data_IF_984894125471
#
_entry.id   IF_984894125471
#
_cell.length_a   1.000
_cell.length_b   1.000
_cell.length_c   1.000
_cell.angle_alpha   90.00
_cell.angle_beta   90.00
_cell.angle_gamma   90.00
#
_symmetry.space_group_name_H-M   'P 1'
#
loop_
_entity.id
_entity.type
_entity.pdbx_description
1 polymer ?
#
# COMPACT_ATOMS: atom_id res chain seq x y z
N UNK A 1 15.54 -9.35 15.15
CA UNK A 1 14.19 -10.35 13.94
C UNK A 1 13.28 -11.05 14.39
N UNK A 2 13.12 -11.73 15.31
CA UNK A 2 11.94 -12.41 15.52
C UNK A 2 10.41 -12.09 15.95
N UNK A 3 10.96 -10.85 16.40
CA UNK A 3 9.90 -9.57 16.57
C UNK A 3 9.41 -9.57 15.41
N UNK A 4 10.18 -8.52 14.64
CA UNK A 4 9.41 -8.74 13.02
C UNK A 4 8.39 -9.35 12.48
N UNK A 5 9.08 -10.40 12.27
CA UNK A 5 8.66 -11.67 11.75
C UNK A 5 7.46 -12.22 12.31
N UNK A 6 6.91 -12.14 13.90
CA UNK A 6 6.11 -12.69 14.36
C UNK A 6 4.99 -11.43 14.20
N UNK A 7 4.97 -10.37 14.19
CA UNK A 7 4.56 -9.08 14.07
C UNK A 7 3.89 -9.28 12.82
N UNK A 8 5.04 -9.66 11.81
CA UNK A 8 4.01 -9.08 10.19
C UNK A 8 3.15 -10.70 10.14
N UNK A 9 3.62 -11.75 10.58
CA UNK A 9 2.66 -12.79 10.16
C UNK A 9 1.26 -12.90 10.99
N UNK A 10 1.39 -11.89 12.27
CA UNK A 10 -0.10 -12.15 13.39
C UNK A 10 -1.00 -10.60 12.41
N UNK A 11 0.10 -9.66 11.73
CA UNK A 11 -0.88 -8.66 10.83
C UNK A 11 -1.53 -9.35 9.54
N UNK A 12 -0.98 -10.06 8.71
CA UNK A 12 -0.99 -10.82 7.57
C UNK A 12 -2.41 -12.07 7.93
N UNK A 13 -2.08 -12.40 8.88
CA UNK A 13 -3.37 -13.56 9.79
C UNK A 13 -4.52 -12.28 9.88
N UNK A 14 -4.39 -11.27 10.50
CA UNK A 14 -5.57 -10.55 11.09
C UNK A 14 -6.05 -9.98 9.94
N UNK A 15 -5.26 -9.48 9.17
CA UNK A 15 -6.18 -9.03 7.93
C UNK A 15 -6.86 -9.83 7.20
N UNK A 16 -5.97 -11.39 6.46
CA UNK A 16 -6.77 -12.46 6.14
C UNK A 16 -8.28 -12.71 6.66
N UNK A 17 -8.36 -12.91 8.03
CA UNK A 17 -9.70 -12.80 8.82
C UNK A 17 -10.78 -11.65 8.59
N UNK A 18 -9.67 -10.07 8.36
CA UNK A 18 -11.02 -9.35 8.22
C UNK A 18 -11.48 -9.41 6.74
N UNK A 19 -10.77 -9.75 5.39
CA UNK A 19 -10.81 -9.89 4.30
C UNK A 19 -11.83 -11.37 4.00
N UNK A 20 -11.64 -12.35 4.59
CA UNK A 20 -12.14 -13.46 4.57
C UNK A 20 -13.70 -13.33 5.16
N UNK A 21 -14.17 -12.07 6.05
CA UNK A 21 -15.55 -11.76 6.99
C UNK A 21 -16.03 -11.34 5.72
N UNK A 22 -15.52 -10.12 4.94
CA UNK A 22 -16.34 -9.07 4.49
C UNK A 22 -16.13 -9.25 2.90
N UNK A 23 -15.19 -10.36 2.03
CA UNK A 23 -15.52 -10.53 0.60
C UNK A 23 -14.82 -11.68 0.04
N UNK A 24 -15.87 -12.16 -0.66
CA UNK A 24 -15.58 -13.41 -1.30
C UNK A 24 -13.68 -13.96 -2.09
N UNK A 25 -13.64 -15.03 -1.76
CA UNK A 25 -12.57 -14.95 -2.34
C UNK A 25 -12.83 -15.94 -4.01
N UNK A 26 -13.09 -14.60 -4.88
CA UNK A 26 -12.62 -14.96 -6.23
C UNK A 26 -11.18 -13.96 -7.03
N UNK A 27 -11.39 -14.62 -8.00
CA UNK A 27 -9.97 -14.24 -8.99
C UNK A 27 -10.18 -12.71 -9.47
N UNK A 28 -9.07 -12.17 -8.65
CA UNK A 28 -9.15 -10.75 -9.38
C UNK A 28 -8.46 -10.40 -10.94
N UNK A 29 -9.34 -9.68 -11.89
CA UNK A 29 -9.19 -8.50 -12.53
C UNK A 29 -7.56 -8.37 -12.29
N UNK A 30 -7.11 -8.22 -13.60
CA UNK A 30 -5.12 -7.84 -13.66
C UNK A 30 -4.99 -6.78 -12.92
N UNK A 31 -6.01 -5.70 -14.04
CA UNK A 31 -5.69 -4.34 -13.95
C UNK A 31 -6.88 -3.72 -13.90
N UNK A 32 -7.18 -2.80 -12.97
CA UNK A 32 -9.37 -2.13 -12.53
C UNK A 32 -9.00 -1.44 -11.70
N UNK A 33 -10.24 -1.10 -11.12
CA UNK A 33 -10.54 -1.06 -10.22
C UNK A 33 -10.91 -1.42 -8.71
N UNK A 34 -10.25 -0.93 -7.87
CA UNK A 34 -9.94 -1.62 -6.51
C UNK A 34 -10.65 -2.80 -5.99
N UNK A 35 -11.91 -3.14 -6.45
CA UNK A 35 -13.11 -3.81 -5.91
C UNK A 35 -12.79 -5.12 -6.70
N UNK A 36 -12.42 -5.47 -8.04
CA UNK A 36 -11.92 -6.47 -8.41
C UNK A 36 -10.73 -6.38 -9.13
N UNK A 37 -9.44 -5.47 -8.99
CA UNK A 37 -8.56 -5.55 -9.21
C UNK A 37 -7.29 -5.77 -8.85
N UNK A 38 -6.43 -6.64 -9.09
CA UNK A 38 -5.12 -6.95 -8.92
C UNK A 38 -4.01 -6.01 -8.42
N UNK A 39 -3.56 -5.16 -9.63
CA UNK A 39 -3.37 -3.74 -9.92
C UNK A 39 -4.00 -2.80 -10.06
N UNK A 40 -3.64 -1.95 -9.24
CA UNK A 40 -4.50 -0.18 -9.30
C UNK A 40 -3.81 0.53 -9.28
N UNK A 41 -4.35 2.05 -9.13
CA UNK A 41 -3.06 3.04 -9.27
C UNK A 41 -2.39 3.25 -7.56
N UNK A 42 -3.13 2.84 -6.87
CA UNK A 42 -2.33 2.93 -5.00
C UNK A 42 -1.24 2.13 -5.26
N UNK A 43 -1.41 0.60 -6.41
CA UNK A 43 0.16 0.05 -5.89
C UNK A 43 1.26 1.04 -6.48
N UNK A 44 1.33 2.07 -7.58
CA UNK A 44 2.23 2.65 -7.67
C UNK A 44 2.96 3.54 -6.23
N UNK A 45 2.26 4.19 -5.72
CA UNK A 45 2.00 4.65 -4.45
C UNK A 45 2.45 3.85 -3.63
N UNK A 46 2.57 2.53 -3.49
CA UNK A 46 3.01 1.86 -2.88
C UNK A 46 4.23 1.33 -3.34
N UNK A 47 5.05 1.39 -4.23
CA UNK A 47 6.13 1.42 -4.79
C UNK A 47 6.90 2.78 -4.28
N UNK A 48 6.27 3.58 -4.60
CA UNK A 48 6.84 5.03 -3.82
C UNK A 48 6.73 4.87 -2.37
N UNK A 49 6.37 4.51 -1.68
CA UNK A 49 6.08 4.02 -0.20
C UNK A 49 7.49 3.16 0.46
N UNK A 50 7.58 2.18 -0.51
CA UNK A 50 8.59 1.29 -0.40
C UNK A 50 9.87 2.23 -0.31
N UNK A 51 10.26 2.84 -1.39
CA UNK A 51 11.11 4.02 -1.80
C UNK A 51 11.54 4.66 -0.57
N UNK A 52 10.37 5.10 -0.42
CA UNK A 52 10.90 6.38 0.71
C UNK A 52 10.99 5.84 2.19
N UNK A 53 10.42 4.47 2.67
CA UNK A 53 10.38 4.00 3.78
C UNK A 53 12.04 2.96 3.64
N UNK A 54 12.73 2.83 2.74
CA UNK A 54 13.71 2.00 2.79
C UNK A 54 14.86 3.11 2.79
N UNK A 55 14.56 4.58 2.40
CA UNK A 55 15.64 5.95 2.60
C UNK A 55 15.19 6.04 3.94
N UNK A 56 14.05 6.13 4.67
CA UNK A 56 14.29 6.91 6.06
C UNK A 56 14.85 5.90 7.26
N UNK A 57 14.57 4.36 6.43
CA UNK A 57 14.99 3.85 7.47
C UNK A 57 16.78 3.70 7.30
N UNK A 58 17.16 3.54 5.87
CA UNK A 58 18.90 3.65 6.11
C UNK A 58 19.55 4.78 6.45
N UNK A 59 18.60 5.95 6.29
CA UNK A 59 19.15 7.30 7.02
C UNK A 59 18.66 7.15 8.42
N UNK A 60 18.36 6.77 9.09
CA UNK A 60 17.72 6.48 10.37
C UNK A 60 18.76 5.60 10.92
N UNK A 61 18.71 4.76 10.55
CA UNK A 61 20.47 3.82 10.53
C UNK A 61 21.37 4.08 9.50
N UNK A 62 22.07 5.22 9.55
CA UNK A 62 23.47 5.39 8.71
C UNK A 62 24.73 5.02 9.11
N UNK A 63 24.75 4.80 10.85
CA UNK A 63 26.09 4.20 11.22
C UNK A 63 25.76 3.10 11.38
N UNK A 64 25.10 2.03 11.57
CA UNK A 64 24.53 0.68 10.98
C UNK A 64 23.57 -0.01 10.02
N UNK A 65 24.26 0.47 8.99
CA UNK A 65 23.06 -0.11 7.89
C UNK A 65 22.19 -1.36 7.91
N UNK A 66 21.27 -1.12 7.32
CA UNK A 66 20.30 -2.45 8.11
C UNK A 66 21.44 -4.10 7.01
N UNK A 67 20.49 -4.81 7.47
CA UNK A 67 21.28 -5.98 6.23
C UNK A 67 20.08 -6.29 5.32
N UNK A 68 20.16 -7.03 4.33
CA UNK A 68 19.06 -7.10 3.18
C UNK A 68 17.80 -8.15 4.06
N UNK A 69 18.03 -9.13 4.78
CA UNK A 69 16.99 -9.62 5.71
C UNK A 69 16.51 -8.85 6.84
N UNK A 70 16.96 -7.88 7.41
CA UNK A 70 16.49 -6.85 7.78
C UNK A 70 15.62 -5.69 7.24
N UNK A 71 16.30 -5.51 6.59
CA UNK A 71 15.21 -4.63 5.01
C UNK A 71 13.82 -5.50 4.92
N UNK A 72 14.06 -6.39 4.60
CA UNK A 72 12.92 -7.15 3.89
C UNK A 72 11.68 -7.51 4.97
N UNK A 73 12.11 -7.25 6.24
CA UNK A 73 10.79 -8.23 7.35
C UNK A 73 10.59 -6.74 7.77
N UNK A 74 11.23 -5.77 7.65
CA UNK A 74 10.92 -3.98 8.16
C UNK A 74 10.04 -3.52 7.31
N UNK A 75 10.06 -3.28 5.96
CA UNK A 75 9.23 -3.38 4.89
C UNK A 75 8.00 -4.33 4.67
N UNK A 76 8.02 -5.62 4.65
CA UNK A 76 7.12 -6.33 4.97
C UNK A 76 6.14 -6.20 6.27
N UNK A 77 6.62 -5.75 7.03
CA UNK A 77 6.22 -5.09 8.43
C UNK A 77 5.21 -4.03 8.01
N UNK A 78 6.05 -2.95 7.69
CA UNK A 78 5.74 -1.13 8.05
C UNK A 78 4.25 -1.59 6.25
N UNK A 79 4.31 -2.44 5.39
CA UNK A 79 3.34 -2.42 4.69
C UNK A 79 1.93 -3.86 5.04
N UNK A 80 2.45 -4.42 5.90
CA UNK A 80 1.44 -5.06 6.64
C UNK A 80 0.48 -4.21 7.28
N UNK A 81 1.27 -3.67 8.27
CA UNK A 81 0.38 -2.63 9.39
C UNK A 81 -0.19 -1.79 8.83
N UNK A 82 0.19 -1.17 7.57
CA UNK A 82 -0.44 -0.24 6.90
C UNK A 82 -1.80 -1.01 6.12
N UNK A 83 -1.73 -2.61 5.61
CA UNK A 83 -2.95 -2.47 5.54
C UNK A 83 -3.92 -2.96 6.55
N UNK A 84 -3.41 -3.41 7.36
CA UNK A 84 -4.47 -3.60 8.65
C UNK A 84 -4.99 -2.25 8.91
N UNK A 85 -3.94 -0.80 9.09
CA UNK A 85 -5.41 0.36 8.85
C UNK A 85 -5.80 0.57 8.04
N UNK A 86 -5.85 0.39 6.71
CA UNK A 86 -6.71 0.67 5.48
C UNK A 86 -8.26 -0.40 6.24
N UNK A 87 -7.77 -1.82 6.02
CA UNK A 87 -9.12 -2.62 6.47
C UNK A 87 -10.09 -2.29 7.65
N UNK A 88 -8.78 -1.09 8.71
CA UNK A 88 -9.94 -0.75 9.92
C UNK A 88 -10.83 0.43 9.15
N UNK A 89 -10.12 1.46 8.32
CA UNK A 89 -10.89 2.41 7.95
C UNK A 89 -11.55 1.69 6.83
N UNK A 90 -11.49 0.95 6.10
CA UNK A 90 -12.71 0.35 5.45
C UNK A 90 -14.31 0.27 6.17
N UNK A 91 -13.84 -0.41 7.18
CA UNK A 91 -14.99 -1.41 8.01
C UNK A 91 -15.24 -0.08 8.94
N UNK A 92 -14.92 1.11 8.98
CA UNK A 92 -15.47 1.80 9.78
C UNK A 92 -14.81 2.18 11.15
N UNK A 93 -13.82 1.35 11.32
CA UNK A 93 -13.53 1.62 12.65
C UNK A 93 -12.57 2.96 13.18
N UNK A 94 -12.38 3.60 12.30
CA UNK A 94 -12.11 4.66 12.38
C UNK A 94 -13.19 6.38 12.37
N UNK A 95 -14.47 5.56 12.16
CA UNK A 95 -15.55 6.61 11.64
C UNK A 95 -15.88 5.86 10.26
N UNK A 96 -17.55 6.59 10.48
CA UNK A 96 -18.02 6.28 9.07
C UNK A 96 -17.88 7.43 7.87
N UNK A 97 -17.44 8.03 8.07
CA UNK A 97 -16.99 9.58 7.14
C UNK A 97 -15.62 8.80 6.65
N UNK A 98 -15.16 8.26 6.95
CA UNK A 98 -13.60 7.41 6.35
C UNK A 98 -13.86 6.52 5.45
N UNK A 99 -15.00 5.53 6.41
CA UNK A 99 -15.38 4.05 5.37
C UNK A 99 -16.25 4.77 4.18
N UNK A 100 -16.83 5.72 4.17
CA UNK A 100 -17.49 6.10 3.30
C UNK A 100 -16.58 6.78 2.47
N UNK A 101 -15.77 7.85 2.57
CA UNK A 101 -14.48 8.34 1.68
C UNK A 101 -13.71 7.20 1.06
N UNK A 102 -13.54 5.78 1.41
CA UNK A 102 -13.00 4.67 1.33
C UNK A 102 -14.08 3.46 0.21
N UNK A 103 -15.27 4.09 0.25
CA UNK A 103 -16.29 3.40 -0.01
C UNK A 103 -16.26 1.85 -0.90
N UNK A 104 -15.59 1.17 -0.09
CA UNK A 104 -15.85 -0.09 -0.04
C UNK A 104 -14.34 -0.86 0.67
N UNK A 105 -14.43 -1.93 0.88
CA UNK A 105 -13.06 -2.93 1.08
C UNK A 105 -12.30 -3.30 -0.64
N UNK A 106 -11.02 -2.75 -0.76
CA UNK A 106 -10.19 -3.84 -1.71
C UNK A 106 -9.96 -5.14 -1.92
N UNK A 107 -10.14 -5.28 -2.88
CA UNK A 107 -9.74 -7.08 -3.39
C UNK A 107 -8.49 -7.53 -2.42
N UNK A 108 -8.68 -8.91 -1.68
CA UNK A 108 -7.80 -9.53 -1.04
C UNK A 108 -6.33 -9.60 -1.27
N UNK A 109 -6.39 -10.25 -3.16
CA UNK A 109 -5.22 -10.27 -3.70
C UNK A 109 -4.44 -9.23 -3.61
N UNK A 110 -4.83 -8.13 -4.18
CA UNK A 110 -3.66 -7.16 -4.18
C UNK A 110 -3.35 -6.52 -2.75
N UNK A 111 -4.67 -6.26 -1.82
CA UNK A 111 -4.25 -5.88 -0.45
C UNK A 111 -3.05 -7.13 0.10
N UNK A 112 -3.08 -8.15 0.31
CA UNK A 112 -1.73 -9.57 0.71
C UNK A 112 -0.51 -9.49 -0.16
N UNK A 113 -0.85 -9.45 -1.15
CA UNK A 113 -0.33 -9.64 -2.39
C UNK A 113 0.59 -8.71 -3.01
N UNK A 114 0.04 -8.06 -3.69
CA UNK A 114 0.46 -7.20 -4.66
C UNK A 114 1.19 -5.78 -4.25
N UNK A 115 0.51 -5.26 -3.06
CA UNK A 115 0.87 -3.96 -1.93
C UNK A 115 1.68 -4.35 -1.08
N UNK A 116 2.10 -5.82 -0.78
CA UNK A 116 3.12 -5.76 -0.03
C UNK A 116 4.58 -5.92 -1.42
N UNK A 117 4.57 -6.26 -2.37
CA UNK A 117 5.15 -6.92 -3.31
C UNK A 117 6.25 -5.95 -3.65
N UNK A 118 5.07 -4.69 -3.85
CA UNK A 118 5.34 -3.20 -4.67
C UNK A 118 5.97 -2.41 -3.76
N UNK A 119 5.42 -2.34 -2.35
CA UNK A 119 6.12 -1.95 -1.30
C UNK A 119 7.62 -2.53 -1.16
N UNK A 120 7.84 -3.73 -1.57
CA UNK A 120 9.29 -4.37 -1.60
C UNK A 120 10.41 -3.88 -2.58
N UNK A 121 9.45 -4.38 -3.92
CA UNK A 121 10.18 -3.23 -5.05
C UNK A 121 10.67 -1.95 -4.73
N UNK A 122 9.61 -1.17 -4.46
CA UNK A 122 10.14 -0.16 -4.22
C UNK A 122 11.38 -0.01 -3.57
N UNK A 123 11.65 -0.70 -2.01
CA UNK A 123 12.55 -0.30 -1.34
C UNK A 123 13.79 -1.40 -1.60
N UNK A 124 14.10 -2.00 -2.63
CA UNK A 124 15.04 -2.83 -3.38
C UNK A 124 15.36 -2.25 -4.46
N UNK A 125 14.86 -1.33 -4.87
CA UNK A 125 15.13 -0.04 -6.44
C UNK A 125 15.44 1.08 -5.88
N UNK A 126 15.34 1.64 -4.47
CA UNK A 126 15.88 3.04 -3.62
C UNK A 126 17.39 2.56 -3.54
N UNK A 127 17.59 0.96 -3.23
CA UNK A 127 18.96 0.57 -3.22
C UNK A 127 19.71 0.66 -4.37
N UNK A 128 19.28 0.26 -5.22
CA UNK A 128 19.93 0.41 -6.50
C UNK A 128 20.45 1.93 -7.20
N UNK A 129 19.50 2.75 -6.93
CA UNK A 129 19.27 4.08 -7.54
C UNK A 129 18.97 5.31 -6.32
N UNK A 130 19.57 5.26 -5.52
CA UNK A 130 19.36 5.90 -4.22
C UNK A 130 18.95 7.75 -4.34
N UNK A 131 18.50 7.77 -5.61
CA UNK A 131 18.47 9.36 -5.84
C UNK A 131 16.79 9.40 -6.22
N UNK A 132 16.11 8.58 -5.90
CA UNK A 132 14.92 8.01 -6.87
C UNK A 132 14.17 8.55 -5.85
N UNK A 133 14.46 8.55 -4.79
CA UNK A 133 13.44 9.37 -3.04
C UNK A 133 12.80 10.60 -3.45
N UNK A 134 13.90 11.01 -4.10
CA UNK A 134 12.99 13.10 -4.04
C UNK A 134 11.89 12.76 -5.20
N UNK A 135 12.38 12.30 -6.38
CA UNK A 135 11.05 12.22 -7.24
C UNK A 135 10.12 11.93 -6.66
N UNK A 136 10.02 10.83 -5.92
CA UNK A 136 8.89 9.77 -5.14
C UNK A 136 8.31 10.55 -4.31
N UNK A 137 9.17 11.13 -3.56
CA UNK A 137 8.45 11.88 -2.40
C UNK A 137 7.34 13.27 -2.87
N UNK A 138 8.33 13.39 -3.76
CA UNK A 138 7.41 14.76 -4.59
C UNK A 138 5.94 14.37 -4.96
N UNK A 139 6.28 13.25 -6.13
CA UNK A 139 4.80 12.51 -6.76
C UNK A 139 3.86 11.98 -5.76
N UNK A 140 4.30 11.09 -4.82
CA UNK A 140 3.79 10.63 -3.43
C UNK A 140 2.95 12.00 -2.58
N UNK A 141 3.79 12.76 -2.14
CA UNK A 141 3.11 14.28 -1.54
C UNK A 141 1.92 14.49 -2.39
N UNK A 142 2.25 15.05 -3.94
CA UNK A 142 0.98 15.31 -4.50
C UNK A 142 0.36 14.64 -4.85
N UNK A 143 0.58 13.00 -5.13
CA UNK A 143 -0.93 11.81 -5.19
C UNK A 143 -1.75 12.20 -3.95
N UNK A 144 -1.47 11.84 -2.58
CA UNK A 144 -1.92 11.92 -1.36
C UNK A 144 -2.73 13.33 -1.15
N UNK A 145 -2.33 14.74 -1.49
CA UNK A 145 -2.57 16.01 -1.48
C UNK A 145 -3.58 15.40 -2.37
N UNK A 146 -3.66 15.46 -3.40
CA UNK A 146 -4.93 15.14 -4.53
C UNK A 146 -5.96 14.26 -3.89
N UNK A 147 -5.57 13.14 -3.64
CA UNK A 147 -6.50 11.80 -3.07
C UNK A 147 -6.95 12.39 -1.58
N UNK A 148 -6.47 13.47 -0.86
CA UNK A 148 -7.21 13.40 0.63
C UNK A 148 -8.09 14.67 0.34
N UNK A 149 -8.01 15.30 -0.72
CA UNK A 149 -9.40 16.61 -1.08
C UNK A 149 -10.40 16.04 -1.98
N UNK A 150 -10.19 14.37 -2.58
CA UNK A 150 -10.97 14.36 -3.32
C UNK A 150 -12.29 13.62 -2.77
N UNK A 151 -13.37 13.61 -3.46
CA UNK A 151 -14.69 13.11 -3.03
C UNK A 151 -14.45 11.49 -2.42
N UNK A 152 -14.18 10.40 -2.87
CA UNK A 152 -13.58 9.41 -2.50
C UNK A 152 -12.04 9.13 -2.68
N UNK A 153 -11.38 7.90 -1.97
CA UNK A 153 -10.34 7.07 -2.45
C UNK A 153 -9.62 7.07 -3.98
N UNK A 154 -10.86 6.93 -5.30
CA UNK A 154 -10.89 6.06 -6.17
C UNK A 154 -10.89 7.38 -7.10
N UNK A 155 -11.76 8.52 -6.78
CA UNK A 155 -12.00 9.68 -7.93
C UNK A 155 -11.45 10.17 -8.50
N UNK A 156 -9.73 10.00 -8.41
CA UNK A 156 -8.55 10.17 -9.68
C UNK A 156 -8.44 9.24 -10.35
N UNK A 157 -8.53 8.25 -10.09
CA UNK A 157 -7.95 7.03 -10.89
C UNK A 157 -9.54 6.91 -12.00
N UNK A 158 -10.74 6.89 -11.32
CA UNK A 158 -11.98 7.04 -12.36
C UNK A 158 -11.91 8.10 -13.06
N UNK A 159 -11.42 9.09 -12.85
CA UNK A 159 -11.15 10.32 -14.16
C UNK A 159 -10.13 10.08 -14.83
N UNK A 160 -9.00 9.63 -14.36
CA UNK A 160 -7.81 9.11 -15.07
C UNK A 160 -8.77 8.01 -16.35
N UNK A 161 -9.49 6.86 -15.86
CA UNK A 161 -9.54 5.97 -16.14
C UNK A 161 -11.00 6.32 -17.98
N UNK A 162 -11.57 7.19 -16.72
CA UNK A 162 -12.72 7.85 -17.63
C UNK A 162 -12.26 8.87 -19.32
N UNK A 163 -11.52 9.50 -18.82
CA UNK A 163 -10.46 10.31 -19.93
C UNK A 163 -9.93 9.55 -20.98
N UNK A 164 -9.14 8.43 -20.95
CA UNK A 164 -8.71 7.19 -21.75
C UNK A 164 -9.70 6.59 -22.56
N UNK A 165 -11.06 6.32 -21.59
CA UNK A 165 -12.09 5.55 -22.79
C UNK A 165 -13.14 6.29 -23.02
N UNK A 166 -12.75 7.50 -22.99
CA UNK A 166 -13.66 8.52 -23.72
C UNK A 166 -15.15 8.96 -23.30
N UNK A 167 -14.95 8.69 -21.88
CA UNK A 167 -16.86 9.22 -20.82
C UNK A 167 -16.49 10.94 -20.71
#
# INVERSE_FOLDING_TARGET
>A
MLVPVATTILTVFTVGLALWANQPLTAPDIVGITASAAIDFWSLQHVAAGVLVAFLYFWWYSTHPPTKVELFWFLLLTSTLWELSEVLMEIGAFGRYIAEWYGGVEHWFNRLVIDPATVLLGGYAWKRWRWIHKPFAVTSAAWLGVNLFSPNVYYVQERIVAFFTGG
#
